data_IF_503366273569
#
_entry.id   IF_503366273569
#
_cell.length_a   1.000
_cell.length_b   1.000
_cell.length_c   1.000
_cell.angle_alpha   90.00
_cell.angle_beta   90.00
_cell.angle_gamma   90.00
#
_symmetry.space_group_name_H-M   'P 1'
#
loop_
_entity.id
_entity.type
_entity.pdbx_description
1 polymer ?
#
# COMPACT_ATOMS: atom_id res chain seq x y z
N UNK A 1 -17.43 7.78 -8.91
CA UNK A 1 -17.66 7.39 -7.19
C UNK A 1 -18.38 6.54 -6.64
N UNK A 2 -19.34 5.87 -7.77
CA UNK A 2 -20.54 4.98 -7.14
C UNK A 2 -19.55 3.42 -6.63
N UNK A 3 -18.46 3.20 -8.08
CA UNK A 3 -17.63 2.17 -7.45
C UNK A 3 -16.90 2.09 -6.24
N UNK A 4 -16.73 3.35 -5.34
CA UNK A 4 -16.18 3.50 -4.26
C UNK A 4 -17.37 2.92 -3.27
N UNK A 5 -18.45 3.33 -3.26
CA UNK A 5 -19.44 2.58 -2.42
C UNK A 5 -19.66 1.46 -2.38
N UNK A 6 -19.67 0.32 -3.64
CA UNK A 6 -20.23 -0.57 -3.99
C UNK A 6 -18.69 -1.96 -3.55
N UNK A 7 -17.26 -1.09 -3.75
CA UNK A 7 -16.54 -1.95 -3.79
C UNK A 7 -15.43 -1.59 -2.97
N UNK A 8 -15.23 -0.68 -2.54
CA UNK A 8 -13.81 0.14 -1.09
C UNK A 8 -14.69 -0.39 0.28
N UNK A 9 -14.49 -1.09 0.78
CA UNK A 9 -15.20 -1.36 2.20
C UNK A 9 -14.30 -0.02 3.45
N UNK A 10 -13.12 0.24 2.96
CA UNK A 10 -12.69 1.60 4.04
C UNK A 10 -13.26 2.53 3.88
N UNK A 11 -13.95 2.60 2.47
CA UNK A 11 -14.55 4.30 1.86
C UNK A 11 -15.99 3.68 2.83
N UNK A 12 -16.31 2.71 2.41
CA UNK A 12 -17.85 2.43 3.51
C UNK A 12 -17.67 2.65 4.84
N UNK A 13 -16.91 2.65 5.34
CA UNK A 13 -16.74 3.02 6.77
C UNK A 13 -16.16 4.50 6.93
N UNK A 14 -15.70 4.91 6.07
CA UNK A 14 -15.53 6.63 6.70
C UNK A 14 -16.97 7.46 6.67
N UNK A 15 -16.57 8.42 7.52
CA UNK A 15 -17.79 9.51 8.02
C UNK A 15 -17.85 10.54 6.71
N UNK A 16 -19.13 10.79 6.45
CA UNK A 16 -18.93 11.57 5.38
C UNK A 16 -18.58 12.60 4.82
N UNK A 17 -18.32 13.40 5.89
CA UNK A 17 -16.80 14.76 5.46
C UNK A 17 -15.88 13.95 5.04
N UNK A 18 -15.31 12.82 5.42
CA UNK A 18 -13.87 12.06 5.03
C UNK A 18 -14.12 11.67 4.28
N UNK A 19 -15.49 11.07 3.27
CA UNK A 19 -15.59 10.24 1.99
C UNK A 19 -15.68 11.85 1.49
N UNK A 20 -15.88 12.66 1.12
CA UNK A 20 -16.08 13.84 0.48
C UNK A 20 -14.31 13.92 -0.07
N UNK A 21 -13.61 14.05 1.20
CA UNK A 21 -12.40 14.40 1.13
C UNK A 21 -11.39 13.43 0.18
N UNK A 22 -11.63 12.10 0.76
CA UNK A 22 -11.08 10.28 0.56
C UNK A 22 -11.51 10.77 -1.50
N UNK A 23 -12.68 10.84 -1.81
CA UNK A 23 -13.07 11.24 -3.33
C UNK A 23 -12.43 12.54 -4.04
N UNK A 24 -12.26 13.74 -3.25
CA UNK A 24 -11.03 14.90 -4.13
C UNK A 24 -9.74 14.14 -3.81
N UNK A 25 -9.15 13.61 -2.82
CA UNK A 25 -7.65 13.27 -3.11
C UNK A 25 -7.79 11.94 -3.82
N UNK A 26 -8.50 11.38 -4.52
CA UNK A 26 -9.06 10.05 -5.45
C UNK A 26 -9.04 10.62 -7.09
N UNK A 27 -9.90 11.56 -7.07
CA UNK A 27 -10.00 12.49 -8.08
C UNK A 27 -8.39 13.37 -8.46
N UNK A 28 -7.58 13.76 -7.46
CA UNK A 28 -6.62 14.58 -7.62
C UNK A 28 -5.66 13.18 -8.39
N UNK A 29 -4.88 12.58 -7.44
CA UNK A 29 -4.26 11.61 -8.11
C UNK A 29 -4.78 10.85 -9.18
N UNK A 30 -6.02 10.20 -9.47
CA UNK A 30 -6.51 10.55 -11.14
C UNK A 30 -5.92 11.18 -12.00
N UNK A 31 -5.75 12.64 -12.07
CA UNK A 31 -5.52 13.59 -12.75
C UNK A 31 -4.13 13.53 -12.52
N UNK A 32 -3.31 13.49 -11.65
CA UNK A 32 -1.74 13.15 -11.52
C UNK A 32 -1.16 12.60 -12.32
N UNK A 33 -1.61 11.24 -12.47
CA UNK A 33 -0.63 10.43 -12.78
C UNK A 33 -1.56 9.78 -13.87
N UNK A 34 -0.71 9.68 -15.20
CA UNK A 34 -1.17 9.40 -16.32
C UNK A 34 -1.30 7.60 -15.95
N UNK A 35 -1.92 7.07 -16.24
CA UNK A 35 -2.35 5.27 -16.13
C UNK A 35 -2.14 4.99 -18.06
N UNK A 36 -1.26 3.86 -17.80
CA UNK A 36 -0.86 3.61 -19.36
C UNK A 36 -1.30 2.16 -19.64
N UNK A 37 -2.01 1.72 -20.26
CA UNK A 37 -2.09 0.26 -20.84
C UNK A 37 -0.99 -0.69 -21.41
N UNK A 38 -0.58 -1.81 -21.21
CA UNK A 38 0.44 -2.78 -22.08
C UNK A 38 -0.44 -3.66 -22.58
N UNK A 39 0.22 -4.71 -23.46
CA UNK A 39 -0.66 -5.77 -24.07
C UNK A 39 -1.94 -5.50 -24.39
N UNK A 40 -2.23 -4.77 -24.96
CA UNK A 40 -3.58 -4.51 -25.45
C UNK A 40 -4.47 -4.17 -25.09
N UNK A 41 -4.34 -3.54 -23.24
CA UNK A 41 -5.58 -3.68 -22.34
C UNK A 41 -6.20 -1.91 -22.62
N UNK A 42 -7.05 -1.54 -22.70
CA UNK A 42 -7.68 -0.60 -22.70
C UNK A 42 -8.00 -0.44 -21.10
N UNK A 43 -7.92 0.85 -20.67
CA UNK A 43 -7.52 1.74 -19.36
C UNK A 43 -8.70 1.36 -19.00
N UNK A 44 -9.63 1.05 -18.14
CA UNK A 44 -11.20 1.77 -17.86
C UNK A 44 -11.22 2.40 -16.37
N UNK A 45 -12.09 3.31 -16.16
CA UNK A 45 -12.27 3.95 -15.31
C UNK A 45 -11.79 3.12 -13.67
N UNK A 46 -12.92 2.17 -13.76
CA UNK A 46 -12.72 1.02 -12.71
C UNK A 46 -11.12 1.26 -11.96
N UNK A 47 -9.95 0.85 -13.38
CA UNK A 47 -9.04 0.59 -12.78
C UNK A 47 -8.30 1.83 -12.24
N UNK A 48 -8.61 2.80 -12.81
CA UNK A 48 -8.32 4.11 -12.09
C UNK A 48 -9.06 4.66 -10.75
N UNK A 49 -10.09 4.06 -10.68
CA UNK A 49 -10.66 4.55 -9.40
C UNK A 49 -10.43 3.71 -8.45
N UNK A 50 -10.00 2.13 -8.34
CA UNK A 50 -9.49 1.09 -7.29
C UNK A 50 -8.14 1.04 -7.32
N UNK A 51 -7.51 1.31 -8.09
CA UNK A 51 -5.65 2.10 -8.34
C UNK A 51 -5.41 3.08 -7.36
N UNK A 52 -6.11 4.13 -7.87
CA UNK A 52 -6.13 5.39 -6.99
C UNK A 52 -6.57 5.19 -5.43
N UNK A 53 -7.56 4.71 -5.20
CA UNK A 53 -8.27 4.49 -4.00
C UNK A 53 -6.99 3.67 -3.13
N UNK A 54 -6.84 2.46 -3.35
CA UNK A 54 -5.70 1.91 -2.24
C UNK A 54 -4.68 3.06 -2.22
N UNK A 55 -4.17 3.33 -3.40
CA UNK A 55 -3.07 4.73 -2.71
C UNK A 55 -3.22 5.84 -1.54
N UNK A 56 -4.74 6.36 -2.06
CA UNK A 56 -5.37 7.34 -1.19
C UNK A 56 -5.56 6.64 0.18
N UNK A 57 -6.27 5.39 0.65
CA UNK A 57 -6.09 5.05 1.49
C UNK A 57 -4.80 4.90 2.49
N UNK A 58 -3.72 4.23 1.86
CA UNK A 58 -2.73 3.98 2.20
C UNK A 58 -2.01 5.34 2.47
N UNK A 59 -2.13 6.56 2.48
CA UNK A 59 -1.91 7.84 2.31
C UNK A 59 -2.72 8.83 3.29
N UNK A 60 -3.74 7.90 3.85
CA UNK A 60 -5.05 8.90 3.86
C UNK A 60 -5.24 9.85 5.12
N UNK A 61 -4.01 9.63 6.11
CA UNK A 61 -3.65 10.02 6.93
C UNK A 61 -2.68 11.17 7.02
N UNK A 62 -1.86 11.10 5.82
CA UNK A 62 -1.01 12.21 5.51
C UNK A 62 -1.76 13.47 4.74
N UNK A 63 -0.71 14.50 5.34
CA UNK A 63 -0.79 15.65 4.45
C UNK A 63 -0.30 16.06 3.01
N UNK A 64 0.47 15.54 2.91
CA UNK A 64 1.14 14.92 1.21
C UNK A 64 1.43 13.82 1.10
N UNK A 65 -0.28 13.52 -0.02
CA UNK A 65 -0.74 12.06 -0.02
C UNK A 65 -0.41 11.24 -1.52
N UNK A 66 0.24 12.63 -2.47
CA UNK A 66 0.51 11.96 -3.39
C UNK A 66 2.05 11.90 -3.52
N UNK A 67 2.55 10.69 -4.54
CA UNK A 67 4.00 10.28 -4.42
C UNK A 67 4.82 11.12 -5.34
N UNK A 68 5.95 11.67 -5.10
CA UNK A 68 6.66 12.07 -6.05
C UNK A 68 7.76 11.24 -6.36
N UNK A 69 8.15 10.17 -5.87
CA UNK A 69 8.90 9.21 -7.25
C UNK A 69 8.50 8.25 -7.81
N UNK A 70 7.44 8.77 -8.40
CA UNK A 70 6.18 7.77 -9.17
C UNK A 70 6.00 9.16 -9.97
N UNK A 71 5.75 8.85 -11.30
CA UNK A 71 4.93 9.79 -12.04
C UNK A 71 4.19 9.38 -13.46
N UNK A 72 3.91 8.01 -13.18
CA UNK A 72 3.14 6.97 -13.76
C UNK A 72 2.97 5.66 -13.58
N UNK A 73 1.95 4.88 -13.87
CA UNK A 73 1.39 3.40 -13.46
C UNK A 73 0.97 2.93 -14.52
N UNK A 74 1.45 1.92 -14.85
CA UNK A 74 1.58 0.69 -15.58
C UNK A 74 0.83 -0.62 -15.58
N UNK A 75 -0.20 -0.41 -16.15
CA UNK A 75 -1.48 -1.95 -16.23
C UNK A 75 -1.39 -3.14 -17.70
N UNK A 76 -0.72 -3.94 -17.27
CA UNK A 76 -0.97 -4.83 -17.88
C UNK A 76 -2.35 -6.02 -17.03
N UNK A 77 -2.58 -6.82 -18.95
CA UNK A 77 -4.01 -7.72 -18.20
C UNK A 77 -3.63 -9.02 -17.33
N UNK A 78 -2.50 -9.60 -17.65
CA UNK A 78 -2.13 -10.60 -16.40
C UNK A 78 -0.15 -10.61 -15.92
N UNK A 79 0.08 -11.64 -15.35
CA UNK A 79 1.53 -12.05 -15.35
C UNK A 79 2.14 -11.37 -16.71
N UNK A 80 3.20 -10.40 -16.73
CA UNK A 80 3.97 -9.95 -17.61
C UNK A 80 5.22 -9.97 -17.05
N UNK A 81 6.73 -9.80 -18.04
CA UNK A 81 7.93 -10.00 -18.03
C UNK A 81 8.54 -8.90 -17.82
N UNK A 82 9.44 -8.71 -16.64
CA UNK A 82 10.09 -7.42 -16.71
C UNK A 82 11.40 -7.41 -16.95
N UNK A 83 11.72 -6.49 -17.87
CA UNK A 83 12.71 -6.71 -18.17
C UNK A 83 14.27 -5.66 -17.72
N UNK A 84 13.58 -5.43 -16.19
CA UNK A 84 14.37 -4.51 -15.27
C UNK A 84 15.29 -6.03 -14.84
N UNK A 85 14.33 -6.94 -14.00
CA UNK A 85 14.89 -7.97 -13.44
C UNK A 85 14.84 -9.25 -13.95
N UNK A 86 14.38 -9.32 -14.98
CA UNK A 86 14.21 -10.69 -16.16
C UNK A 86 13.49 -11.30 -15.59
N UNK A 87 12.55 -11.19 -14.90
CA UNK A 87 11.67 -12.34 -14.33
C UNK A 87 10.25 -12.28 -14.53
N UNK A 88 8.71 -12.77 -14.43
CA UNK A 88 7.74 -12.28 -14.43
C UNK A 88 7.40 -12.10 -12.81
N UNK A 89 6.37 -10.98 -13.13
CA UNK A 89 5.69 -10.64 -12.00
C UNK A 89 4.00 -10.03 -12.34
N UNK A 90 3.76 -9.53 -10.85
CA UNK A 90 2.44 -9.33 -10.80
C UNK A 90 2.02 -8.10 -10.76
N UNK A 91 2.97 -7.53 -9.94
CA UNK A 91 3.47 -5.92 -9.83
C UNK A 91 4.50 -5.70 -9.41
N UNK A 92 5.53 -4.77 -9.66
CA UNK A 92 6.67 -4.10 -9.48
C UNK A 92 6.66 -2.54 -9.54
N UNK A 93 7.54 -2.14 -8.13
CA UNK A 93 7.56 -0.56 -7.82
C UNK A 93 9.15 -0.30 -8.63
N UNK A 94 9.08 0.39 -10.08
CA UNK A 94 10.27 0.70 -10.33
C UNK A 94 11.44 2.36 -9.98
N UNK A 95 12.07 2.45 -9.47
CA UNK A 95 12.07 3.47 -8.82
C UNK A 95 13.28 4.48 -10.09
N UNK A 96 13.89 3.45 -10.90
CA UNK A 96 14.61 4.48 -12.15
C UNK A 96 13.61 4.76 -13.13
N UNK A 97 12.52 3.67 -13.36
CA UNK A 97 11.40 4.25 -14.09
C UNK A 97 10.46 5.29 -13.49
N UNK A 98 10.71 5.61 -12.42
CA UNK A 98 9.71 6.05 -11.26
C UNK A 98 8.12 5.60 -11.92
N UNK A 99 7.86 4.17 -11.63
CA UNK A 99 6.52 4.03 -12.40
C UNK A 99 6.45 2.58 -11.26
N UNK A 100 5.13 2.12 -10.71
CA UNK A 100 4.54 1.20 -10.64
C UNK A 100 4.14 0.25 -11.97
N UNK A 101 3.82 -0.75 -11.61
CA UNK A 101 3.46 -1.96 -12.60
C UNK A 101 2.14 -2.89 -11.65
N UNK A 102 1.51 -2.89 -12.62
CA UNK A 102 0.26 -4.25 -11.94
C UNK A 102 -0.60 -4.72 -13.20
N UNK A 103 -0.36 -5.94 -12.20
CA UNK A 103 -1.10 -7.16 -13.47
C UNK A 103 -2.30 -6.83 -12.69
N UNK A 104 -3.63 -6.63 -13.62
CA UNK A 104 -5.26 -6.11 -12.91
C UNK A 104 -5.48 -7.05 -12.77
N UNK A 105 -5.83 -8.46 -13.43
CA UNK A 105 -5.87 -9.50 -12.67
C UNK A 105 -6.02 -9.98 -11.14
N UNK A 106 -4.46 -9.84 -11.04
CA UNK A 106 -3.91 -9.86 -9.50
C UNK A 106 -4.48 -9.06 -8.77
N UNK A 107 -4.41 -7.93 -9.11
CA UNK A 107 -4.90 -6.28 -8.58
C UNK A 107 -6.26 -6.77 -8.23
N UNK A 108 -7.40 -7.00 -9.04
CA UNK A 108 -8.57 -7.66 -8.41
C UNK A 108 -8.65 -8.83 -7.75
N UNK A 109 -7.90 -10.03 -7.56
CA UNK A 109 -7.63 -11.16 -7.21
C UNK A 109 -7.76 -10.35 -5.45
N UNK A 110 -6.64 -9.81 -5.12
CA UNK A 110 -6.46 -9.34 -4.16
C UNK A 110 -7.07 -8.03 -3.61
N UNK A 111 -8.21 -8.10 -4.33
CA UNK A 111 -9.31 -7.41 -4.07
C UNK A 111 -10.10 -7.65 -3.30
N UNK A 112 -10.72 -8.87 -4.13
CA UNK A 112 -12.14 -9.68 -3.90
C UNK A 112 -12.19 -10.59 -2.91
N UNK A 113 -10.83 -10.42 -2.43
CA UNK A 113 -10.77 -11.25 -0.91
C UNK A 113 -10.26 -10.21 0.35
N UNK A 114 -10.55 -9.63 1.22
CA UNK A 114 -10.35 -8.49 2.17
C UNK A 114 -9.40 -8.62 3.58
N UNK A 115 -9.31 -9.71 3.92
CA UNK A 115 -9.03 -10.42 4.34
C UNK A 115 -8.20 -11.81 5.07
N UNK A 116 -7.45 -12.13 3.45
CA UNK A 116 -5.90 -13.43 3.00
C UNK A 116 -4.56 -12.35 2.94
N UNK A 117 -4.69 -10.73 3.73
CA UNK A 117 -3.34 -10.14 3.40
C UNK A 117 -2.26 -10.78 1.99
N UNK A 118 -3.77 -10.35 1.20
CA UNK A 118 -2.51 -10.94 0.09
C UNK A 118 -3.28 -9.78 -0.68
N UNK A 119 -2.91 -8.63 -0.78
CA UNK A 119 -3.10 -6.83 -1.44
C UNK A 119 -2.56 -6.52 -2.14
N UNK A 120 -1.98 -7.05 -3.59
CA UNK A 120 -1.14 -6.38 -4.33
C UNK A 120 -1.28 -4.98 -4.34
N UNK A 121 -2.26 -4.23 -4.71
CA UNK A 121 -1.95 -3.13 -4.96
C UNK A 121 -1.78 -2.31 -3.56
N UNK A 122 -1.95 -2.75 -2.45
CA UNK A 122 -1.39 -2.14 -1.09
C UNK A 122 -0.15 -2.52 -0.98
N UNK A 123 1.02 -3.80 -0.90
CA UNK A 123 2.05 -4.47 -1.19
C UNK A 123 2.95 -3.42 -2.23
N UNK A 124 2.76 -3.08 -3.43
CA UNK A 124 3.25 -2.12 -4.48
C UNK A 124 3.18 -0.64 -4.02
N UNK A 125 2.14 -0.29 -3.13
CA UNK A 125 1.86 1.07 -2.61
C UNK A 125 3.13 1.14 -1.29
N UNK A 126 2.97 0.26 -0.66
CA UNK A 126 3.62 0.03 0.52
C UNK A 126 5.30 0.50 -0.10
N UNK A 127 5.63 -0.74 -0.69
CA UNK A 127 7.10 -0.13 -1.42
C UNK A 127 7.52 1.19 -1.68
N UNK A 128 6.76 2.17 -2.73
CA UNK A 128 6.06 3.50 -3.01
C UNK A 128 6.46 4.12 -1.60
N UNK A 129 5.68 3.88 -0.71
CA UNK A 129 5.54 4.91 0.68
C UNK A 129 7.10 4.42 1.30
N UNK A 130 7.42 3.28 1.36
CA UNK A 130 8.42 3.16 1.98
C UNK A 130 9.72 3.97 1.45
N UNK A 131 9.90 4.16 -0.07
CA UNK A 131 10.88 4.37 -0.67
C UNK A 131 10.43 5.92 -0.41
N UNK A 132 10.01 6.50 -0.29
CA UNK A 132 9.34 7.81 -0.37
C UNK A 132 9.33 8.52 1.27
N UNK A 133 9.21 7.37 2.37
CA UNK A 133 9.11 7.91 3.27
C UNK A 133 10.88 8.27 3.81
N UNK A 134 11.46 7.41 3.46
CA UNK A 134 13.01 7.62 3.72
C UNK A 134 13.74 8.37 2.68
N UNK A 135 13.06 9.16 1.34
CA UNK A 135 13.75 10.01 0.49
C UNK A 135 13.33 11.35 0.65
N UNK A 136 11.76 11.77 1.26
CA UNK A 136 11.66 13.20 1.17
C UNK A 136 12.27 13.44 2.51
N UNK A 137 11.94 14.69 2.80
CA UNK A 137 12.15 15.47 4.02
C UNK A 137 10.71 16.50 4.61
N UNK A 138 9.73 15.91 3.91
CA UNK A 138 8.07 16.51 4.78
C UNK A 138 8.05 16.14 6.20
N UNK A 139 7.08 16.73 7.01
CA UNK A 139 6.58 16.21 7.59
C UNK A 139 5.73 14.96 7.95
N UNK A 140 5.27 14.14 6.87
CA UNK A 140 4.87 13.11 6.59
C UNK A 140 5.67 11.78 6.62
N UNK A 141 7.20 12.33 5.63
CA UNK A 141 8.32 11.70 5.73
C UNK A 141 9.21 11.39 6.77
N UNK A 142 9.04 12.48 7.80
CA UNK A 142 9.85 12.45 8.74
C UNK A 142 8.92 12.02 9.65
N UNK A 143 7.80 11.62 10.06
CA UNK A 143 7.61 11.03 10.89
C UNK A 143 7.45 9.62 10.49
N UNK A 144 6.96 9.22 9.10
CA UNK A 144 7.20 7.66 8.59
C UNK A 144 8.61 7.10 9.12
N UNK A 145 10.05 7.82 8.06
CA UNK A 145 11.62 7.40 8.95
C UNK A 145 11.81 7.38 10.26
N UNK A 146 11.36 8.20 10.89
CA UNK A 146 11.49 8.24 12.90
C UNK A 146 10.79 6.59 13.14
N UNK A 147 9.61 6.88 12.91
CA UNK A 147 8.69 5.43 13.38
C UNK A 147 9.15 3.86 12.97
N UNK A 148 9.81 3.94 11.29
CA UNK A 148 10.32 2.80 10.64
C UNK A 148 11.76 2.52 11.43
N UNK A 149 12.29 3.59 11.94
CA UNK A 149 13.79 3.41 12.51
C UNK A 149 13.42 2.42 13.82
N UNK A 150 12.65 3.04 14.62
CA UNK A 150 12.00 2.57 15.82
C UNK A 150 11.22 0.91 15.97
N UNK A 151 10.48 0.45 14.74
CA UNK A 151 10.26 -0.64 14.78
C UNK A 151 10.67 -1.13 13.77
N UNK A 152 11.67 -1.12 13.02
CA UNK A 152 13.15 -1.83 12.68
C UNK A 152 13.86 -2.29 13.90
N UNK A 153 14.26 -1.59 14.71
CA UNK A 153 15.20 -1.15 15.85
C UNK A 153 14.10 -2.16 16.77
N UNK A 154 12.87 -2.56 17.24
CA UNK A 154 11.94 -3.38 17.96
C UNK A 154 12.31 -4.63 17.02
N UNK A 155 11.77 -4.76 15.60
CA UNK A 155 11.57 -6.10 15.01
C UNK A 155 12.85 -7.26 15.02
N UNK A 156 14.39 -6.26 14.58
CA UNK A 156 15.41 -7.08 14.67
C UNK A 156 16.02 -7.49 16.14
N UNK A 157 15.02 -7.22 17.37
CA UNK A 157 15.75 -7.75 18.61
C UNK A 157 15.11 -9.00 18.68
N UNK A 158 16.57 -9.91 19.32
CA UNK A 158 15.86 -11.51 18.48
C UNK A 158 14.62 -11.98 19.07
N UNK A 159 14.50 -11.50 20.44
CA UNK A 159 13.34 -12.34 21.09
C UNK A 159 12.17 -12.03 20.27
N UNK A 160 11.78 -10.44 19.81
CA UNK A 160 10.89 -9.87 18.95
C UNK A 160 10.65 -10.50 17.31
N UNK A 161 11.95 -10.81 16.86
CA UNK A 161 11.94 -11.23 15.71
C UNK A 161 11.11 -12.76 16.10
N UNK A 162 12.13 -13.43 16.90
CA UNK A 162 11.56 -14.94 17.32
C UNK A 162 10.21 -15.43 17.33
N UNK A 163 9.04 -13.81 18.31
CA UNK A 163 8.04 -14.27 18.50
C UNK A 163 7.35 -13.93 17.20
N UNK A 164 8.10 -12.88 16.32
CA UNK A 164 6.83 -12.72 14.95
C UNK A 164 7.25 -13.45 14.32
N UNK A 165 8.23 -14.16 14.21
CA UNK A 165 8.24 -15.52 12.83
C UNK A 165 7.26 -16.70 13.66
N UNK A 166 7.29 -17.28 15.11
CA UNK A 166 6.74 -17.93 15.85
C UNK A 166 4.99 -18.18 15.56
N UNK A 167 4.44 -16.86 15.57
CA UNK A 167 3.11 -16.55 15.72
C UNK A 167 2.48 -16.94 14.14
N UNK A 168 3.37 -17.13 13.28
CA UNK A 168 2.89 -16.97 11.45
C UNK A 168 1.78 -16.34 10.83
N UNK A 169 2.22 -15.00 12.09
CA UNK A 169 0.99 -13.84 11.23
C UNK A 169 0.85 -13.68 10.15
N UNK A 170 2.25 -13.02 10.28
CA UNK A 170 3.32 -12.40 8.85
C UNK A 170 3.67 -13.48 8.00
N UNK A 171 3.18 -13.67 6.81
CA UNK A 171 3.68 -14.53 5.96
C UNK A 171 5.70 -14.81 5.93
N UNK A 172 6.02 -15.74 5.65
CA UNK A 172 7.32 -15.78 6.04
C UNK A 172 8.13 -14.96 4.83
N UNK A 173 7.57 -14.86 3.59
CA UNK A 173 7.96 -13.30 2.78
C UNK A 173 8.31 -12.65 3.26
N UNK A 174 7.48 -11.68 4.10
CA UNK A 174 8.00 -10.69 5.01
C UNK A 174 9.51 -10.81 5.56
N UNK A 175 10.14 -11.58 5.80
CA UNK A 175 11.13 -11.91 6.35
C UNK A 175 12.34 -11.81 5.30
N UNK A 176 12.04 -11.77 4.15
CA UNK A 176 13.09 -11.78 2.97
C UNK A 176 13.83 -10.27 2.94
N UNK A 177 13.63 -9.31 3.58
CA UNK A 177 14.29 -8.10 3.61
C UNK A 177 13.29 -7.12 3.96
N UNK A 178 13.85 -6.07 4.31
CA UNK A 178 12.84 -4.67 5.32
C UNK A 178 11.98 -4.25 4.27
N UNK A 179 12.18 -4.26 2.92
CA UNK A 179 11.34 -3.64 1.65
C UNK A 179 9.81 -4.10 1.91
N UNK A 180 10.30 -5.70 1.63
CA UNK A 180 9.48 -6.52 2.38
C UNK A 180 8.17 -6.66 3.04
N UNK A 181 8.97 -6.37 4.07
CA UNK A 181 8.46 -6.65 5.92
C UNK A 181 7.95 -5.07 5.90
N UNK A 182 7.82 -3.93 5.31
CA UNK A 182 7.03 -2.71 5.27
C UNK A 182 5.63 -3.39 4.39
N UNK A 183 6.03 -3.66 3.42
CA UNK A 183 4.69 -4.26 2.51
C UNK A 183 3.72 -4.61 2.91
N UNK A 184 4.28 -5.97 3.78
CA UNK A 184 3.56 -7.23 4.04
C UNK A 184 3.02 -6.65 5.52
N UNK A 185 3.78 -6.01 6.84
CA UNK A 185 2.77 -5.15 7.43
C UNK A 185 1.84 -4.15 7.12
N UNK A 186 2.26 -3.22 6.15
CA UNK A 186 1.09 -2.57 5.54
C UNK A 186 -0.17 -3.39 5.12
N UNK A 187 -0.09 -4.80 4.28
CA UNK A 187 -1.26 -5.30 4.47
C UNK A 187 -1.96 -5.64 5.40
N UNK A 188 -1.49 -6.32 5.97
CA UNK A 188 -2.14 -6.74 7.61
C UNK A 188 -2.97 -5.29 8.10
N UNK A 189 -2.09 -4.37 8.19
CA UNK A 189 -2.86 -2.92 8.55
C UNK A 189 -4.04 -3.13 8.24
N UNK A 190 -4.36 -3.08 7.12
CA UNK A 190 -5.68 -2.62 5.79
C UNK A 190 -6.42 -3.70 5.93
N UNK A 191 -6.19 -4.88 5.93
CA UNK A 191 -6.83 -6.05 5.92
C UNK A 191 -7.09 -7.09 7.05
N UNK A 192 -6.44 -6.80 7.95
CA UNK A 192 -6.48 -7.66 9.22
C UNK A 192 -6.48 -6.88 10.48
N UNK A 193 -7.25 -5.09 10.48
CA UNK A 193 -6.38 -4.63 11.90
C UNK A 193 -6.87 -5.35 12.83
N UNK A 194 -7.85 -5.88 13.27
CA UNK A 194 -8.19 -5.93 14.22
C UNK A 194 -7.34 -7.24 15.08
N UNK A 195 -6.93 -8.09 13.72
CA UNK A 195 -6.04 -9.29 14.05
C UNK A 195 -4.64 -8.67 14.53
N UNK A 196 -3.87 -8.16 13.67
CA UNK A 196 -2.58 -7.29 14.04
C UNK A 196 -2.99 -6.55 15.49
N UNK A 197 -3.73 -5.93 15.74
CA UNK A 197 -4.05 -5.15 16.82
C UNK A 197 -4.10 -6.36 18.44
N UNK A 198 -4.71 -7.04 18.03
CA UNK A 198 -4.77 -8.34 19.02
C UNK A 198 -3.38 -9.05 19.14
N UNK A 199 -2.79 -9.54 18.26
CA UNK A 199 -1.53 -10.10 18.10
C UNK A 199 -0.27 -9.38 18.61
N UNK A 200 0.03 -8.60 17.99
CA UNK A 200 1.07 -7.42 18.17
C UNK A 200 0.84 -5.86 18.37
N UNK A 201 -0.39 -5.27 19.79
CA UNK A 201 -0.72 -4.17 19.58
C UNK A 201 0.02 -3.12 19.53
N UNK A 202 1.43 -3.28 20.45
CA UNK A 202 2.86 -2.03 20.45
C UNK A 202 2.96 -2.30 18.72
N UNK A 203 3.32 -3.24 18.29
CA UNK A 203 3.66 -3.09 16.51
C UNK A 203 2.34 -1.85 15.92
N UNK A 204 1.17 -2.29 15.76
CA UNK A 204 0.27 -2.29 15.15
C UNK A 204 0.13 -0.40 15.45
N UNK A 205 0.43 -0.13 16.98
CA UNK A 205 0.49 1.52 16.79
C UNK A 205 1.23 2.28 16.27
N UNK A 206 2.48 1.54 16.88
CA UNK A 206 3.56 2.01 15.63
C UNK A 206 3.34 2.51 14.07
N UNK A 207 3.05 1.11 13.48
CA UNK A 207 2.33 1.10 12.22
C UNK A 207 1.16 2.53 11.90
N UNK A 208 0.60 2.32 12.89
CA UNK A 208 -0.55 3.90 12.80
C UNK A 208 0.07 4.80 12.84
N UNK A 209 1.10 4.94 13.52
CA UNK A 209 1.79 6.26 13.82
C UNK A 209 2.43 6.67 12.18
N UNK A 210 3.17 5.40 12.24
CA UNK A 210 4.47 5.67 10.70
C UNK A 210 3.34 6.12 9.57
N UNK A 211 2.24 6.16 9.40
CA UNK A 211 1.31 6.39 8.19
C UNK A 211 0.60 7.32 8.56
N UNK A 212 0.61 7.94 9.88
CA UNK A 212 -0.24 8.95 10.53
C UNK A 212 -1.80 8.68 10.64
N UNK A 213 -2.20 7.60 10.71
CA UNK A 213 -3.25 7.15 10.48
C UNK A 213 -4.29 7.49 11.86
N UNK A 214 -4.79 8.58 11.83
CA UNK A 214 -5.76 9.02 12.81
C UNK A 214 -7.23 7.61 12.32
N UNK A 215 -7.27 6.80 13.53
CA UNK A 215 -8.46 6.16 13.53
C UNK A 215 -9.86 6.84 13.53
N UNK A 216 -10.69 6.88 12.30
CA UNK A 216 -12.13 7.32 12.20
C UNK A 216 -12.68 6.29 13.67
N UNK A 217 -12.81 6.84 14.78
CA UNK A 217 -13.64 6.58 16.13
C UNK A 217 -14.89 6.09 15.52
#
# INVERSE_FOLDING_TARGET
MQLLYDKFEFYQRLPQNQKTYFEHRVATFIKKYPFIGKDGITVTNEMKILIAATAVMLTFGMRKYLFTVIDKIIIYPDVYFSTFNQAYHKGEFNPRMKAIVFSWKHFLEGYAIDNDNLNLGLHEFGHVLHYQGIKSSDTSATIFSVTYDEIMKEVKYPANYNRLVQSNYFRIYAYTNEFEFVAVILEHFFETPEDFKREFPQLYEKVKMMINFSSTE
#
